data_IF_802211512171
#
_entry.id   IF_802211512171
#
_cell.length_a   1.000
_cell.length_b   1.000
_cell.length_c   1.000
_cell.angle_alpha   90.00
_cell.angle_beta   90.00
_cell.angle_gamma   90.00
#
_symmetry.space_group_name_H-M   'P 1'
#
loop_
_entity.id
_entity.type
_entity.pdbx_description
1 polymer ?
#
# COMPACT_ATOMS: atom_id res chain seq x y z
N UNK A 1 -3.63 12.07 9.47
CA UNK A 1 -3.02 11.66 8.44
C UNK A 1 -3.86 10.76 7.77
N UNK A 2 -4.53 9.79 8.00
CA UNK A 2 -5.29 8.89 6.94
C UNK A 2 -6.67 9.28 6.58
N UNK A 3 -7.63 9.72 8.06
CA UNK A 3 -8.50 10.50 7.29
C UNK A 3 -8.93 11.37 6.57
N UNK A 4 -7.32 12.74 7.01
CA UNK A 4 -7.23 13.81 5.69
C UNK A 4 -6.91 13.28 4.60
N UNK A 5 -5.70 12.56 4.20
CA UNK A 5 -5.26 11.77 3.31
C UNK A 5 -6.26 11.09 2.40
N UNK A 6 -7.10 10.71 2.74
CA UNK A 6 -7.60 10.11 1.86
C UNK A 6 -9.47 10.44 1.83
N UNK A 7 -9.60 11.77 2.96
CA UNK A 7 -10.85 13.02 2.64
C UNK A 7 -11.91 11.76 3.64
N UNK A 8 -11.64 10.84 4.44
CA UNK A 8 -12.41 9.41 4.98
C UNK A 8 -12.67 10.36 6.31
N UNK A 9 -13.74 9.75 6.94
CA UNK A 9 -13.86 9.51 8.25
C UNK A 9 -13.75 7.90 8.59
N UNK A 10 -13.04 7.51 9.90
CA UNK A 10 -13.13 6.38 10.56
C UNK A 10 -13.75 5.82 11.34
N UNK A 11 -14.82 4.97 11.90
CA UNK A 11 -15.55 4.37 12.66
C UNK A 11 -15.46 3.31 13.27
N UNK A 12 -15.41 3.28 14.30
CA UNK A 12 -14.67 1.90 15.51
C UNK A 12 -16.24 1.19 16.28
N UNK A 13 -15.93 0.55 16.23
CA UNK A 13 -17.62 -0.36 16.99
C UNK A 13 -16.87 -1.92 17.46
N UNK A 14 -16.83 -2.17 18.69
CA UNK A 14 -16.72 -3.28 19.68
C UNK A 14 -17.87 -3.89 19.11
N UNK A 15 -17.68 -5.46 18.45
CA UNK A 15 -18.94 -6.09 18.71
C UNK A 15 -18.85 -7.40 20.14
N UNK A 16 -19.80 -8.36 20.25
CA UNK A 16 -19.71 -8.48 21.74
C UNK A 16 -19.02 -9.81 21.38
N UNK A 17 -18.13 -10.25 20.62
CA UNK A 17 -17.25 -11.32 20.27
C UNK A 17 -15.69 -10.32 20.57
N UNK A 18 -15.14 -9.59 21.46
CA UNK A 18 -14.35 -8.75 21.32
C UNK A 18 -13.82 -8.56 19.89
N UNK A 19 -14.53 -8.13 18.90
CA UNK A 19 -13.61 -8.18 17.71
C UNK A 19 -14.24 -6.55 17.45
N UNK A 20 -12.76 -5.49 17.21
CA UNK A 20 -13.11 -4.57 16.66
C UNK A 20 -13.18 -4.48 15.16
N UNK A 21 -14.73 -4.06 14.62
CA UNK A 21 -15.20 -3.20 13.18
C UNK A 21 -15.05 -2.00 13.01
N UNK A 22 -13.84 -2.09 12.09
CA UNK A 22 -13.43 -0.67 11.69
C UNK A 22 -14.06 -0.38 10.07
N UNK A 23 -15.11 1.08 10.50
CA UNK A 23 -15.88 1.44 8.94
C UNK A 23 -15.25 2.84 8.36
N UNK A 24 -14.47 3.10 7.03
CA UNK A 24 -14.45 4.42 6.50
C UNK A 24 -15.23 4.95 5.50
N UNK A 25 -15.76 6.05 6.25
CA UNK A 25 -16.80 6.91 5.21
C UNK A 25 -16.06 8.19 4.34
N UNK A 26 -16.32 8.59 3.31
CA UNK A 26 -15.74 9.21 2.32
C UNK A 26 -16.72 10.80 2.91
N UNK A 27 -16.09 11.72 3.14
CA UNK A 27 -16.81 13.01 3.34
C UNK A 27 -17.84 13.44 2.28
N UNK A 28 -17.22 13.27 1.09
CA UNK A 28 -18.21 14.06 0.06
C UNK A 28 -19.48 13.21 0.26
N UNK A 29 -20.63 14.36 -0.68
CA UNK A 29 -22.00 13.22 -0.70
C UNK A 29 -21.90 12.41 -2.21
N UNK A 30 -21.96 11.63 -2.10
CA UNK A 30 -21.55 10.29 -3.00
C UNK A 30 -20.62 9.21 -3.04
N UNK A 31 -20.68 9.34 -2.01
CA UNK A 31 -19.56 8.14 -1.35
C UNK A 31 -18.42 7.69 -2.70
N UNK A 32 -17.22 7.21 -1.94
CA UNK A 32 -16.12 6.95 -2.64
C UNK A 32 -15.30 5.54 -2.12
N UNK A 33 -16.08 4.34 -2.47
CA UNK A 33 -15.68 2.91 -2.06
C UNK A 33 -13.87 2.84 -2.30
N UNK A 34 -13.43 3.36 -3.40
CA UNK A 34 -11.69 3.38 -3.69
C UNK A 34 -11.37 4.04 -2.68
N UNK A 35 -11.43 5.21 -2.59
CA UNK A 35 -10.97 6.12 -1.00
C UNK A 35 -10.91 5.27 0.00
N UNK A 36 -11.98 5.01 0.34
CA UNK A 36 -12.35 3.92 2.46
C UNK A 36 -11.65 2.72 1.56
N UNK A 37 -11.55 2.05 0.85
CA UNK A 37 -10.82 0.84 0.25
C UNK A 37 -9.65 1.60 0.85
N UNK A 38 -8.67 2.20 0.18
CA UNK A 38 -7.83 2.79 0.62
C UNK A 38 -6.99 3.31 1.74
N UNK A 39 -8.14 3.95 2.61
CA UNK A 39 -7.72 4.25 3.92
C UNK A 39 -7.63 3.02 4.96
N UNK A 40 -8.85 2.03 4.91
CA UNK A 40 -8.98 0.82 5.42
C UNK A 40 -7.24 0.22 4.88
N UNK A 41 -6.54 0.32 4.17
CA UNK A 41 -5.69 -1.01 3.60
C UNK A 41 -4.50 0.20 4.45
N UNK A 42 -4.66 1.64 4.10
CA UNK A 42 -3.04 2.28 4.84
C UNK A 42 -3.41 1.72 6.27
N UNK A 43 -4.70 2.37 7.14
CA UNK A 43 -5.39 1.69 8.22
C UNK A 43 -4.57 0.21 8.32
N UNK A 44 -5.07 -0.56 7.46
CA UNK A 44 -4.15 -2.30 7.63
C UNK A 44 -2.88 -2.24 7.76
N UNK A 45 -1.93 -1.52 7.20
CA UNK A 45 -0.67 -1.56 6.79
C UNK A 45 -0.13 -0.58 7.96
N UNK A 46 -0.76 0.51 8.40
CA UNK A 46 -0.28 1.16 9.81
C UNK A 46 -0.53 -0.17 10.97
N UNK A 47 -1.30 -0.62 11.40
CA UNK A 47 -1.95 -1.69 12.08
C UNK A 47 -0.70 -3.08 12.01
N UNK A 48 -0.94 -3.46 10.96
CA UNK A 48 0.77 -4.40 10.92
C UNK A 48 1.57 -3.62 11.07
N UNK A 49 1.97 -2.12 10.65
CA UNK A 49 3.49 -1.91 11.13
C UNK A 49 3.79 -1.60 12.42
N UNK A 50 2.30 -1.49 13.24
CA UNK A 50 2.29 -1.34 14.91
C UNK A 50 2.22 -3.02 15.52
N UNK A 51 1.72 -3.76 15.14
CA UNK A 51 2.10 -5.20 15.70
C UNK A 51 3.00 -6.01 15.11
N UNK A 52 3.66 -5.52 14.16
CA UNK A 52 5.48 -5.92 13.95
C UNK A 52 6.16 -5.20 14.48
N UNK A 53 5.79 -4.00 15.54
CA UNK A 53 6.63 -3.23 15.72
C UNK A 53 6.56 -3.89 17.31
N UNK A 54 7.97 -4.48 17.54
CA UNK A 54 7.61 -5.12 18.92
C UNK A 54 7.56 -4.22 20.21
N UNK A 55 6.87 -3.56 20.55
CA UNK A 55 6.32 -3.20 21.82
C UNK A 55 5.41 -4.26 22.54
N UNK A 56 5.76 -4.58 23.56
CA UNK A 56 5.33 -5.38 24.40
C UNK A 56 4.17 -5.33 24.58
N UNK A 57 3.12 -6.58 24.58
CA UNK A 57 2.24 -6.90 25.47
C UNK A 57 2.49 -8.47 25.79
N UNK A 58 2.96 -7.84 27.26
CA UNK A 58 3.06 -9.30 28.03
C UNK A 58 1.44 -9.50 27.95
N UNK A 59 0.14 -10.23 27.23
CA UNK A 59 -1.16 -10.88 27.67
C UNK A 59 -0.55 -12.03 27.16
N UNK A 60 -1.98 -12.96 28.49
CA UNK A 60 -1.72 -14.65 28.07
C UNK A 60 -2.39 -15.45 27.17
N UNK A 61 -1.65 -16.68 27.41
CA UNK A 61 -2.35 -17.13 26.57
C UNK A 61 -3.66 -17.78 25.93
N UNK A 62 -3.46 -17.66 24.29
CA UNK A 62 -5.01 -18.17 23.30
C UNK A 62 -5.81 -17.22 22.86
N UNK A 63 -5.20 -16.95 21.75
CA UNK A 63 -6.54 -16.83 20.50
C UNK A 63 -5.95 -17.50 19.14
N UNK A 64 -6.56 -18.17 18.29
CA UNK A 64 -6.56 -19.03 17.10
C UNK A 64 -6.82 -17.95 15.61
N UNK A 65 -6.28 -18.07 15.17
CA UNK A 65 -6.84 -17.13 13.30
C UNK A 65 -7.76 -16.57 13.40
N UNK A 66 -7.95 -15.47 13.04
CA UNK A 66 -9.06 -15.15 12.56
C UNK A 66 -9.65 -15.20 11.08
N UNK A 67 -10.53 -15.84 10.25
CA UNK A 67 -11.11 -15.84 9.47
C UNK A 67 -12.61 -15.16 9.56
N UNK A 68 -12.97 -13.75 8.65
CA UNK A 68 -13.72 -13.18 8.59
C UNK A 68 -14.56 -12.47 7.32
N UNK A 69 -15.32 -13.29 7.11
CA UNK A 69 -16.03 -13.28 6.10
C UNK A 69 -17.38 -11.98 6.13
N UNK A 70 -17.51 -11.01 5.26
CA UNK A 70 -18.07 -9.81 5.74
C UNK A 70 -19.64 -10.22 5.15
N UNK A 71 -20.71 -10.05 5.38
CA UNK A 71 -22.14 -10.14 5.16
C UNK A 71 -22.75 -8.74 4.83
N UNK A 72 -23.37 -8.49 4.28
CA UNK A 72 -23.93 -7.20 3.90
C UNK A 72 -25.29 -6.97 4.18
N UNK A 73 -25.68 -6.26 5.32
CA UNK A 73 -27.42 -5.91 5.34
C UNK A 73 -27.67 -4.80 5.71
N UNK A 74 -28.47 -3.67 4.94
CA UNK A 74 -28.34 -2.33 5.53
C UNK A 74 -30.04 -2.29 5.73
N UNK A 75 -30.49 -1.18 6.51
CA UNK A 75 -31.54 -0.81 6.33
C UNK A 75 -31.17 0.58 7.37
N UNK A 76 -31.66 1.91 6.63
CA UNK A 76 -32.69 3.05 6.85
C UNK A 76 -33.10 3.09 8.03
N UNK A 77 -32.98 4.68 8.71
CA UNK A 77 -34.03 5.58 8.96
C UNK A 77 -32.96 6.44 9.58
N UNK A 78 -33.61 7.89 9.81
CA UNK A 78 -33.36 8.89 10.23
C UNK A 78 -34.01 9.59 11.69
N UNK A 79 -33.23 10.56 12.21
CA UNK A 79 -33.63 11.58 13.05
C UNK A 79 -32.47 12.29 13.49
N UNK A 80 -32.51 13.61 12.49
CA UNK A 80 -32.95 14.98 13.34
C UNK A 80 -32.29 15.32 14.53
N UNK A 81 -31.67 16.16 15.65
CA UNK A 81 -31.55 17.71 15.60
C UNK A 81 -30.29 17.85 16.29
N UNK A 82 -30.02 19.70 16.54
CA UNK A 82 -29.11 20.26 16.29
C UNK A 82 -28.95 21.31 18.01
N UNK A 83 -27.70 21.55 18.52
CA UNK A 83 -27.63 22.67 19.04
C UNK A 83 -26.23 23.04 19.46
N UNK A 84 -25.42 23.50 18.72
CA UNK A 84 -24.60 25.23 18.84
C UNK A 84 -23.98 25.16 20.41
N UNK A 85 -22.20 25.13 19.96
CA UNK A 85 -21.65 26.03 21.49
C UNK A 85 -20.35 26.65 20.66
N UNK A 86 -20.21 27.33 20.69
CA UNK A 86 -19.60 28.36 20.44
C UNK A 86 -17.77 28.80 20.96
N UNK A 87 -16.71 28.64 20.20
CA UNK A 87 -15.53 28.95 20.74
C UNK A 87 -15.19 30.27 21.12
N UNK A 88 -14.18 30.54 22.36
CA UNK A 88 -13.74 31.89 22.23
C UNK A 88 -12.10 31.92 22.38
N UNK A 89 -11.81 32.72 21.69
CA UNK A 89 -9.97 33.12 21.70
C UNK A 89 -9.64 32.84 23.41
N UNK A 90 -7.94 32.42 23.40
CA UNK A 90 -7.08 33.18 23.21
C UNK A 90 -5.39 32.95 23.24
N UNK A 91 -5.32 33.48 22.12
CA UNK A 91 -3.57 33.36 22.07
C UNK A 91 -2.38 34.17 23.00
N UNK A 92 -1.11 34.35 22.20
CA UNK A 92 -0.38 33.51 23.51
C UNK A 92 1.03 34.64 24.10
N UNK A 93 1.86 34.14 24.46
CA UNK A 93 3.68 34.60 24.67
C UNK A 93 3.93 35.03 26.61
N UNK A 94 4.77 35.68 26.81
CA UNK A 94 6.06 35.29 26.13
C UNK A 94 7.41 34.87 27.71
N UNK A 95 8.43 34.58 27.36
CA UNK A 95 9.55 34.24 28.16
C UNK A 95 9.61 35.75 29.08
N UNK A 96 10.15 35.32 30.10
CA UNK A 96 12.38 35.49 30.60
C UNK A 96 12.51 35.58 31.99
N UNK A 97 13.50 34.53 31.75
CA UNK A 97 14.95 34.61 32.61
C UNK A 97 14.86 34.95 34.10
N UNK A 98 16.00 34.34 35.09
CA UNK A 98 17.16 33.96 35.04
C UNK A 98 17.60 32.88 35.89
N UNK A 99 18.71 32.03 35.67
CA UNK A 99 20.21 31.85 36.31
C UNK A 99 20.04 31.96 38.08
N UNK A 100 20.77 30.46 38.12
CA UNK A 100 22.07 30.41 39.16
C UNK A 100 21.91 29.10 39.43
N UNK A 101 24.11 28.82 39.11
CA UNK A 101 24.45 27.79 39.41
C UNK A 101 25.01 27.99 40.58
N UNK A 102 25.49 26.97 41.64
CA UNK A 102 27.28 26.38 41.20
C UNK A 102 27.27 24.93 41.95
N UNK A 103 28.30 24.63 41.11
CA UNK A 103 29.14 23.53 41.13
C UNK A 103 28.71 22.46 42.23
N UNK A 104 29.12 20.98 42.50
CA UNK A 104 29.61 19.67 42.88
C UNK A 104 29.53 18.80 42.13
N UNK A 105 30.82 18.36 41.70
CA UNK A 105 31.62 17.31 41.49
C UNK A 105 30.95 15.83 40.75
N UNK A 106 31.48 15.17 39.43
CA UNK A 106 31.72 14.03 39.34
C UNK A 106 31.02 12.53 39.84
N UNK A 107 30.29 12.25 38.93
CA UNK A 107 29.96 10.78 38.16
C UNK A 107 30.11 10.51 36.93
N UNK A 108 31.22 10.00 36.44
CA UNK A 108 30.82 8.95 35.56
C UNK A 108 30.19 9.42 34.05
N UNK A 109 30.34 9.66 32.66
CA UNK A 109 29.95 10.04 31.83
C UNK A 109 29.79 8.76 31.06
N UNK A 110 29.17 7.71 31.72
CA UNK A 110 28.71 6.43 31.29
C UNK A 110 28.29 6.53 29.83
N UNK A 111 29.46 6.09 28.71
CA UNK A 111 28.46 5.66 27.32
C UNK A 111 28.32 4.80 27.50
N UNK A 112 26.68 4.94 27.85
CA UNK A 112 25.55 3.95 27.49
C UNK A 112 26.06 3.52 25.85
N UNK A 113 26.34 2.97 25.35
CA UNK A 113 26.18 2.23 23.98
C UNK A 113 25.11 1.63 24.27
N UNK A 114 23.95 2.52 23.69
CA UNK A 114 22.58 2.22 23.59
C UNK A 114 23.00 0.94 22.60
N UNK A 115 22.54 -0.31 23.42
CA UNK A 115 22.95 -1.54 22.72
C UNK A 115 21.51 -1.59 21.38
N UNK A 116 22.70 -1.69 20.45
CA UNK A 116 21.47 -1.28 19.01
C UNK A 116 21.31 -2.75 18.71
N UNK A 117 19.83 -3.06 19.34
CA UNK A 117 19.05 -4.34 18.81
C UNK A 117 18.96 -4.45 17.47
N UNK A 118 18.42 -5.25 17.35
CA UNK A 118 17.70 -5.88 16.02
C UNK A 118 16.28 -5.64 16.13
N UNK A 119 15.48 -4.95 14.94
CA UNK A 119 14.70 -4.34 15.03
C UNK A 119 12.79 -5.56 15.16
N UNK A 120 13.64 -6.74 14.38
CA UNK A 120 12.88 -7.88 14.06
C UNK A 120 12.61 -8.86 15.07
N UNK A 121 13.79 -9.10 15.93
CA UNK A 121 13.67 -10.06 17.03
C UNK A 121 13.98 -9.39 18.54
N UNK A 122 14.22 -7.83 18.65
CA UNK A 122 14.83 -7.16 19.98
C UNK A 122 15.39 -7.42 20.58
N UNK A 123 16.43 -8.28 20.05
CA UNK A 123 17.48 -8.64 20.76
C UNK A 123 19.11 -8.41 20.21
N UNK A 124 19.82 -8.46 21.01
CA UNK A 124 21.13 -8.21 20.00
C UNK A 124 21.10 -9.10 19.31
N UNK A 125 22.79 -7.78 17.99
CA UNK A 125 22.53 -8.48 16.93
C UNK A 125 23.19 -10.16 16.43
N UNK A 126 22.38 -11.03 16.23
CA UNK A 126 23.28 -12.09 15.50
C UNK A 126 23.40 -11.90 13.90
N UNK A 127 24.85 -11.83 13.67
CA UNK A 127 25.37 -11.51 12.44
C UNK A 127 24.76 -10.28 11.98
N UNK A 128 24.98 -9.27 12.30
CA UNK A 128 24.38 -8.03 11.99
C UNK A 128 25.19 -7.83 10.33
N UNK A 129 23.82 -7.43 10.21
CA UNK A 129 23.41 -7.28 8.61
C UNK A 129 23.35 -5.20 8.42
N UNK A 130 23.92 -4.84 7.60
CA UNK A 130 23.45 -3.44 7.21
C UNK A 130 23.09 -3.51 5.70
N UNK A 131 21.96 -2.79 5.29
CA UNK A 131 21.32 -2.57 3.99
C UNK A 131 21.81 -1.43 3.42
N UNK A 132 21.41 -0.71 2.13
CA UNK A 132 22.16 0.03 1.33
C UNK A 132 21.37 1.24 2.04
N UNK A 133 20.39 1.01 2.54
CA UNK A 133 19.48 2.28 3.29
C UNK A 133 19.52 2.30 4.90
N UNK A 134 20.65 1.65 5.08
CA UNK A 134 21.57 1.79 6.00
C UNK A 134 20.67 1.22 7.68
N UNK A 135 19.51 0.47 7.53
CA UNK A 135 18.84 -0.17 8.58
C UNK A 135 19.71 -1.26 8.57
N UNK A 136 19.95 -2.03 9.56
CA UNK A 136 20.31 -2.80 10.27
C UNK A 136 19.28 -4.27 11.17
N UNK A 137 19.90 -5.30 10.79
CA UNK A 137 19.49 -6.27 10.78
C UNK A 137 20.32 -7.56 11.14
N UNK A 138 19.73 -8.85 12.67
CA UNK A 138 20.38 -9.80 12.28
C UNK A 138 19.69 -10.54 10.83
N UNK A 139 21.11 -11.13 10.21
CA UNK A 139 21.12 -12.24 9.49
C UNK A 139 20.06 -13.26 9.22
N UNK A 140 19.80 -14.02 10.10
CA UNK A 140 18.43 -14.93 10.30
C UNK A 140 17.42 -14.18 10.43
N UNK A 141 17.54 -13.08 10.80
CA UNK A 141 15.76 -12.06 10.64
C UNK A 141 15.69 -11.72 9.32
N UNK A 142 16.23 -11.06 9.06
CA UNK A 142 16.55 -10.33 7.04
C UNK A 142 16.11 -11.70 6.31
N UNK A 143 16.86 -12.58 6.51
CA UNK A 143 16.31 -13.98 5.67
C UNK A 143 15.12 -14.62 5.44
N UNK A 144 14.93 -14.39 6.56
CA UNK A 144 13.14 -14.92 7.44
C UNK A 144 12.24 -13.98 6.66
N UNK A 145 12.97 -12.71 6.78
CA UNK A 145 11.87 -11.33 6.28
C UNK A 145 11.74 -11.47 4.35
N UNK A 146 13.06 -11.81 4.07
CA UNK A 146 13.13 -12.07 2.84
C UNK A 146 11.95 -13.28 1.89
N UNK A 147 11.96 -13.88 2.89
CA UNK A 147 11.22 -14.92 2.39
C UNK A 147 9.87 -14.60 2.56
N UNK A 148 9.16 -13.96 3.39
CA UNK A 148 7.59 -13.86 3.56
C UNK A 148 7.48 -12.14 2.60
N UNK A 149 8.29 -11.36 2.12
CA UNK A 149 8.57 -9.82 2.05
C UNK A 149 8.89 -9.84 0.98
N UNK A 150 9.61 -10.26 0.42
CA UNK A 150 10.67 -10.38 -0.38
C UNK A 150 11.75 -9.75 -0.36
N UNK A 151 12.72 -9.20 -1.21
CA UNK A 151 13.87 -8.31 -0.98
C UNK A 151 14.19 -7.30 -0.63
N UNK A 152 13.08 -6.80 -0.07
CA UNK A 152 13.05 -5.33 0.97
C UNK A 152 13.03 -4.92 2.32
N UNK A 153 13.39 -3.76 2.69
CA UNK A 153 14.01 -3.65 4.02
C UNK A 153 12.94 -3.92 4.53
N UNK A 154 12.71 -4.38 5.97
CA UNK A 154 11.57 -4.40 6.55
C UNK A 154 10.73 -3.10 7.67
N UNK A 155 11.57 -2.03 7.36
CA UNK A 155 12.19 -0.71 7.83
C UNK A 155 11.26 0.29 7.25
N UNK A 156 11.74 0.55 6.16
CA UNK A 156 11.77 1.10 5.19
C UNK A 156 11.16 0.73 3.87
N UNK A 157 11.08 -0.43 3.72
CA UNK A 157 10.67 -1.10 2.28
C UNK A 157 11.50 -0.58 1.12
N UNK A 158 12.53 -0.10 1.61
CA UNK A 158 13.63 0.26 0.39
C UNK A 158 14.04 -1.31 -0.45
N UNK A 159 13.94 -1.65 -1.48
CA UNK A 159 13.84 -2.80 -2.34
C UNK A 159 15.81 -2.99 -2.77
N UNK A 160 16.24 -4.05 -2.52
CA UNK A 160 17.90 -4.11 -2.29
C UNK A 160 17.62 -5.72 -3.45
N UNK A 161 16.92 -6.17 -3.83
CA UNK A 161 17.29 -6.87 -4.59
C UNK A 161 16.07 -7.55 -5.54
N UNK A 162 15.77 -8.30 -6.33
CA UNK A 162 14.58 -8.58 -8.09
C UNK A 162 13.32 -9.05 -6.82
N UNK A 163 12.42 -8.13 -6.87
CA UNK A 163 11.21 -8.13 -6.49
C UNK A 163 10.12 -9.52 -7.53
N UNK A 164 9.77 -10.03 -6.76
CA UNK A 164 9.20 -10.79 -7.97
C UNK A 164 7.82 -11.47 -6.92
N UNK A 165 6.75 -10.99 -7.69
CA UNK A 165 5.51 -11.25 -7.31
C UNK A 165 4.67 -12.64 -7.63
N UNK A 166 2.98 -12.97 -7.39
CA UNK A 166 2.63 -14.10 -7.89
C UNK A 166 1.80 -14.10 -8.77
N UNK A 167 1.52 -13.02 -9.85
CA UNK A 167 1.16 -13.40 -11.27
C UNK A 167 0.85 -14.60 -12.21
N UNK A 168 0.35 -15.14 -12.24
CA UNK A 168 0.28 -16.47 -13.13
C UNK A 168 0.65 -15.83 -14.46
N UNK A 169 1.09 -17.23 -15.00
CA UNK A 169 1.47 -17.17 -16.55
C UNK A 169 0.58 -16.33 -17.33
N UNK A 170 1.23 -15.99 -18.83
CA UNK A 170 0.65 -15.12 -19.30
C UNK A 170 1.33 -14.32 -20.75
N UNK A 171 0.36 -13.76 -20.93
CA UNK A 171 1.45 -12.70 -22.23
C UNK A 171 0.55 -11.39 -22.30
N UNK A 172 2.08 -10.15 -21.99
CA UNK A 172 1.92 -8.93 -22.38
C UNK A 172 2.14 -8.53 -23.98
N UNK A 173 1.34 -7.67 -24.79
CA UNK A 173 1.62 -7.36 -26.11
C UNK A 173 1.38 -6.18 -26.40
N UNK A 174 1.86 -5.36 -27.17
CA UNK A 174 1.20 -4.04 -27.35
C UNK A 174 1.52 -3.97 -28.85
N UNK A 175 0.29 -2.68 -29.03
CA UNK A 175 0.08 -2.47 -30.70
C UNK A 175 0.54 -0.25 -30.40
N UNK A 176 0.72 0.02 -31.66
CA UNK A 176 1.16 1.60 -31.74
C UNK A 176 -0.79 1.59 -32.42
N UNK A 177 -1.51 2.90 -32.03
CA UNK A 177 -2.65 3.26 -32.42
C UNK A 177 -2.05 4.83 -32.80
N UNK A 178 -3.19 4.97 -34.00
CA UNK A 178 -3.13 6.37 -34.51
C UNK A 178 -3.64 8.03 -33.72
N UNK A 179 -5.14 7.05 -33.21
CA UNK A 179 -5.82 7.91 -32.19
C UNK A 179 -4.71 8.72 -30.87
N UNK A 180 -4.65 10.16 -31.10
CA UNK A 180 -4.20 10.21 -29.86
C UNK A 180 -4.95 10.82 -28.81
N UNK A 181 -4.54 10.02 -27.30
CA UNK A 181 -5.34 10.54 -26.14
C UNK A 181 -5.55 11.69 -25.79
N UNK A 182 -6.78 12.04 -24.98
CA UNK A 182 -7.03 13.26 -24.41
C UNK A 182 -6.06 13.65 -23.55
N UNK A 183 -5.31 15.33 -23.46
CA UNK A 183 -4.30 15.82 -23.09
C UNK A 183 -2.98 15.69 -23.85
N UNK A 184 -2.66 14.27 -24.95
CA UNK A 184 -1.51 14.35 -25.60
C UNK A 184 -2.10 14.51 -26.95
N UNK A 185 -1.53 15.32 -27.35
CA UNK A 185 -2.06 15.54 -28.84
C UNK A 185 -1.02 15.31 -30.29
N UNK A 186 -1.35 14.75 -30.96
CA UNK A 186 -0.30 14.86 -32.24
C UNK A 186 0.95 13.46 -31.86
N UNK A 187 0.71 12.47 -30.98
CA UNK A 187 1.47 11.42 -30.71
C UNK A 187 0.60 9.95 -30.99
N UNK A 188 -0.39 10.11 -30.78
CA UNK A 188 -1.46 8.78 -30.95
C UNK A 188 -1.24 7.80 -29.85
N UNK A 189 -0.96 6.74 -29.65
CA UNK A 189 -1.45 6.05 -28.48
C UNK A 189 -1.12 4.43 -28.39
N UNK A 190 -0.55 4.04 -27.68
CA UNK A 190 -0.08 2.87 -27.26
C UNK A 190 -1.06 2.06 -26.72
N UNK A 191 -1.41 0.52 -27.12
CA UNK A 191 -2.45 0.27 -26.81
C UNK A 191 -1.65 -1.50 -26.39
N UNK A 192 -1.82 -1.64 -24.33
CA UNK A 192 -1.52 -2.98 -24.08
C UNK A 192 -2.31 -3.78 -24.00
N UNK A 193 -2.13 -4.69 -24.20
CA UNK A 193 -2.92 -6.28 -24.22
C UNK A 193 -2.25 -7.08 -23.27
N UNK A 194 -3.15 -7.25 -22.39
CA UNK A 194 -2.95 -8.43 -21.49
C UNK A 194 -3.75 -9.66 -21.21
N UNK A 195 -3.23 -10.77 -21.43
CA UNK A 195 -4.20 -12.12 -21.44
C UNK A 195 -3.58 -12.98 -20.46
N UNK A 196 -4.37 -13.77 -19.45
CA UNK A 196 -3.74 -14.22 -18.13
C UNK A 196 -5.02 -15.58 -18.64
N UNK A 197 -4.64 -16.35 -18.68
CA UNK A 197 -5.87 -17.92 -18.41
C UNK A 197 -5.92 -17.99 -17.26
N UNK A 198 -7.51 -18.25 -17.06
CA UNK A 198 -7.54 -19.51 -16.20
C UNK A 198 -6.80 -20.67 -15.83
N UNK A 199 -6.65 -20.40 -14.34
CA UNK A 199 -5.96 -21.75 -14.03
C UNK A 199 -5.83 -22.23 -12.42
N UNK A 200 -5.20 -23.11 -12.13
CA UNK A 200 -5.18 -23.46 -10.54
C UNK A 200 -3.98 -22.26 -10.13
N UNK A 201 -4.62 -22.13 -8.67
CA UNK A 201 -3.42 -21.56 -7.30
C UNK A 201 -2.59 -22.31 -6.90
N UNK A 202 -1.03 -21.41 -6.85
CA UNK A 202 -0.52 -22.36 -6.59
C UNK A 202 -0.05 -21.92 -4.74
N UNK A 203 0.99 -22.25 -3.96
CA UNK A 203 1.17 -21.69 -2.57
C UNK A 203 1.46 -19.88 -2.48
N UNK A 204 1.72 -19.63 -3.14
CA UNK A 204 2.00 -18.02 -3.33
C UNK A 204 0.72 -17.34 -3.31
N UNK A 205 -0.42 -18.36 -4.00
CA UNK A 205 -1.79 -17.57 -3.44
C UNK A 205 -2.74 -17.78 -2.38
N UNK A 206 -3.68 -17.06 -2.28
CA UNK A 206 -4.54 -16.79 -0.89
C UNK A 206 -5.12 -18.44 -0.76
N UNK A 207 -6.00 -19.28 -1.77
CA UNK A 207 -6.18 -20.41 -1.84
C UNK A 207 -5.47 -21.72 -2.87
N UNK A 208 -4.56 -22.44 -2.14
CA UNK A 208 -3.49 -23.16 -3.01
C UNK A 208 -4.47 -24.20 -3.63
N UNK A 209 -4.72 -24.89 -4.63
CA UNK A 209 -5.06 -26.00 -5.22
C UNK A 209 -6.61 -25.53 -5.73
N UNK A 210 -7.51 -24.48 -5.58
CA UNK A 210 -8.50 -23.91 -6.28
C UNK A 210 -8.46 -23.36 -7.79
N UNK A 211 -9.40 -23.23 -8.25
CA UNK A 211 -9.30 -22.81 -9.54
C UNK A 211 -9.27 -20.93 -9.50
N UNK A 212 -8.88 -20.13 -10.07
CA UNK A 212 -9.12 -18.91 -10.43
C UNK A 212 -9.48 -19.29 -11.73
N UNK A 213 -10.21 -17.74 -12.29
CA UNK A 213 -10.96 -17.09 -13.30
C UNK A 213 -9.78 -16.40 -13.83
N UNK A 214 -9.15 -16.84 -15.17
CA UNK A 214 -8.39 -16.08 -16.01
C UNK A 214 -9.41 -14.60 -16.14
N UNK A 215 -8.16 -13.74 -17.05
CA UNK A 215 -8.84 -12.26 -17.31
C UNK A 215 -8.40 -11.58 -18.79
N UNK A 216 -8.42 -11.25 -20.12
CA UNK A 216 -8.25 -10.58 -20.99
C UNK A 216 -8.40 -8.64 -20.59
N UNK A 217 -7.64 -7.72 -20.86
CA UNK A 217 -7.24 -6.57 -20.52
C UNK A 217 -6.30 -5.48 -21.45
N UNK A 218 -7.54 -4.44 -21.68
CA UNK A 218 -6.57 -3.50 -22.66
C UNK A 218 -6.42 -2.35 -21.71
N UNK A 219 -4.93 -1.72 -21.18
CA UNK A 219 -4.53 -0.24 -21.30
C UNK A 219 -3.63 0.78 -22.40
N UNK A 220 -4.04 1.75 -21.58
CA UNK A 220 -3.75 2.91 -23.12
C UNK A 220 -2.43 4.04 -22.75
N UNK A 221 -1.42 4.04 -23.60
CA UNK A 221 -0.42 5.25 -22.68
C UNK A 221 -0.70 6.26 -23.65
N UNK A 222 -0.17 7.29 -23.90
CA UNK A 222 0.46 8.26 -25.05
C UNK A 222 1.90 7.63 -25.68
N UNK A 223 1.49 7.74 -27.25
CA UNK A 223 3.13 6.79 -27.79
C UNK A 223 3.84 8.50 -28.07
N UNK A 224 4.34 8.82 -26.83
CA UNK A 224 5.61 9.69 -26.96
C UNK A 224 6.57 9.35 -26.02
N UNK A 225 7.52 9.99 -25.70
CA UNK A 225 9.05 9.65 -24.98
C UNK A 225 8.56 8.82 -23.55
N UNK A 226 7.67 10.11 -22.86
CA UNK A 226 7.41 9.62 -21.35
C UNK A 226 6.57 8.10 -21.48
N UNK A 227 5.70 7.73 -22.45
CA UNK A 227 4.43 7.11 -22.22
C UNK A 227 5.54 5.56 -22.77
N UNK A 228 6.73 5.71 -23.43
CA UNK A 228 7.00 4.51 -24.20
C UNK A 228 8.00 3.68 -22.76
N UNK A 229 8.74 5.19 -22.13
CA UNK A 229 9.57 4.47 -20.57
C UNK A 229 8.23 3.99 -19.88
N UNK A 230 7.16 4.18 -19.68
CA UNK A 230 6.65 3.99 -18.83
C UNK A 230 5.77 2.50 -19.15
N UNK A 231 6.10 1.90 -20.69
CA UNK A 231 5.74 1.05 -21.18
C UNK A 231 6.86 0.29 -20.85
N UNK A 232 8.25 0.81 -21.29
CA UNK A 232 9.31 -0.64 -20.53
C UNK A 232 9.30 -0.87 -19.14
N UNK A 233 8.47 -0.36 -18.63
CA UNK A 233 8.82 -0.56 -17.12
C UNK A 233 7.60 -1.39 -16.61
N UNK A 234 6.59 -1.21 -17.55
CA UNK A 234 5.44 -2.24 -17.54
C UNK A 234 5.61 -3.64 -17.82
N UNK A 235 6.30 -3.66 -18.75
CA UNK A 235 6.95 -4.69 -19.03
C UNK A 235 7.92 -5.30 -18.03
N UNK A 236 8.52 -4.68 -17.79
CA UNK A 236 9.79 -5.53 -16.94
C UNK A 236 8.85 -6.13 -15.23
N UNK A 237 8.37 -5.22 -14.99
CA UNK A 237 7.05 -5.33 -13.87
C UNK A 237 6.47 -6.87 -14.34
N UNK A 238 6.21 -6.70 -15.58
CA UNK A 238 5.07 -8.34 -15.70
C UNK A 238 5.96 -9.45 -15.98
N UNK A 239 6.99 -9.08 -16.42
CA UNK A 239 8.33 -10.15 -16.34
C UNK A 239 8.62 -10.76 -15.14
N UNK A 240 8.49 -9.69 -13.69
CA UNK A 240 8.78 -9.69 -12.39
C UNK A 240 7.59 -10.32 -11.26
N UNK A 241 6.45 -10.58 -12.51
CA UNK A 241 4.81 -11.30 -11.99
C UNK A 241 4.26 -9.79 -10.89
N UNK A 242 4.45 -8.86 -10.86
CA UNK A 242 4.05 -7.69 -10.50
C UNK A 242 2.46 -6.84 -10.90
N UNK A 243 2.67 -7.16 -12.03
CA UNK A 243 1.08 -6.58 -12.82
C UNK A 243 -0.41 -7.08 -12.32
N UNK A 244 -0.76 -8.25 -12.22
CA UNK A 244 -1.20 -8.86 -11.40
C UNK A 244 -1.27 -9.52 -10.31
N UNK A 245 -2.07 -10.18 -9.49
CA UNK A 245 -1.96 -10.93 -8.57
C UNK A 245 -3.62 -12.03 -8.14
N UNK A 246 -4.02 -13.08 -7.71
CA UNK A 246 -5.04 -13.56 -7.37
C UNK A 246 -5.34 -13.46 -6.23
N UNK A 247 -6.76 -13.03 -6.46
CA UNK A 247 -7.55 -12.78 -5.14
C UNK A 247 -8.61 -12.22 -5.52
N UNK A 248 -9.49 -11.50 -4.47
CA UNK A 248 -10.88 -10.56 -4.75
C UNK A 248 -10.91 -8.98 -5.36
N UNK A 249 -12.07 -9.68 -6.49
CA UNK A 249 -11.95 -8.72 -7.22
C UNK A 249 -12.45 -7.56 -6.49
N UNK A 250 -11.81 -6.00 -6.60
CA UNK A 250 -12.47 -4.65 -5.95
C UNK A 250 -14.13 -4.14 -6.17
N UNK A 251 -14.21 -4.34 -7.64
CA UNK A 251 -15.37 -4.22 -8.23
C UNK A 251 -16.57 -4.99 -8.76
N UNK A 252 -16.26 -6.24 -7.72
CA UNK A 252 -17.48 -7.42 -8.10
C UNK A 252 -17.13 -8.27 -7.19
N UNK A 253 -16.54 -8.23 -5.88
CA UNK A 253 -16.51 -8.84 -4.47
C UNK A 253 -16.07 -10.44 -4.94
N UNK A 254 -16.14 -10.83 -6.42
CA UNK A 254 -15.83 -12.34 -6.74
C UNK A 254 -14.17 -12.50 -6.05
N UNK A 255 -14.37 -13.66 -5.20
CA UNK A 255 -13.16 -14.55 -5.07
C UNK A 255 -12.27 -15.37 -5.70
N UNK A 256 -10.75 -15.67 -5.60
CA UNK A 256 -10.50 -16.39 -6.87
C UNK A 256 -10.31 -16.08 -8.30
N UNK A 257 -10.05 -14.35 -8.38
CA UNK A 257 -10.13 -13.63 -10.06
C UNK A 257 -8.38 -13.46 -9.74
N UNK A 258 -7.92 -13.22 -11.24
CA UNK A 258 -7.17 -12.21 -11.54
C UNK A 258 -7.38 -11.17 -11.22
N UNK A 259 -6.88 -9.47 -10.49
CA UNK A 259 -6.93 -8.64 -10.58
C UNK A 259 -5.61 -8.10 -10.38
N UNK A 260 -5.96 -6.60 -10.39
CA UNK A 260 -4.83 -5.89 -10.35
C UNK A 260 -3.82 -5.53 -9.39
N UNK A 261 -2.56 -5.38 -9.36
CA UNK A 261 -2.16 -5.81 -7.84
C UNK A 261 -0.98 -4.23 -8.11
N UNK A 262 -1.77 -3.34 -7.39
CA UNK A 262 -1.39 -1.98 -6.87
C UNK A 262 -0.69 -0.95 -8.08
N UNK A 263 -0.55 -1.47 -9.63
CA UNK A 263 -0.30 -0.75 -10.72
C UNK A 263 -1.49 -0.11 -11.24
N UNK A 264 -1.61 1.21 -11.49
CA UNK A 264 -2.81 1.72 -12.07
C UNK A 264 -2.25 1.75 -13.47
N UNK A 265 -3.36 1.30 -14.01
CA UNK A 265 -3.62 1.17 -15.45
C UNK A 265 -4.76 2.18 -16.10
N UNK A 266 -4.58 2.80 -16.93
CA UNK A 266 -5.73 3.61 -17.84
C UNK A 266 -6.57 2.33 -18.81
N UNK A 267 -7.70 1.75 -18.76
CA UNK A 267 -8.34 0.62 -19.06
C UNK A 267 -9.69 1.98 -20.08
N UNK A 268 -9.32 3.16 -20.14
CA UNK A 268 -10.23 4.01 -21.03
C UNK A 268 -9.39 5.37 -21.64
N UNK A 269 -9.87 5.37 -22.90
CA UNK A 269 -9.18 6.56 -23.46
C UNK A 269 -9.63 7.61 -22.85
N UNK A 270 -11.17 7.77 -22.26
CA UNK A 270 -11.74 8.92 -22.31
C UNK A 270 -12.64 8.85 -20.63
N UNK A 271 -13.49 10.16 -20.19
CA UNK A 271 -13.99 10.22 -19.06
C UNK A 271 -13.17 10.27 -18.07
N UNK A 272 -12.06 10.69 -18.74
CA UNK A 272 -11.13 11.57 -17.69
C UNK A 272 -10.58 9.87 -16.42
N UNK A 273 -10.21 10.28 -14.79
CA UNK A 273 -9.31 9.44 -13.95
C UNK A 273 -10.35 9.07 -13.60
N UNK A 274 -11.52 9.38 -12.90
CA UNK A 274 -13.08 8.94 -12.45
C UNK A 274 -13.56 7.58 -13.06
N UNK A 275 -13.34 7.37 -14.78
CA UNK A 275 -13.36 6.30 -15.51
C UNK A 275 -12.21 5.54 -15.58
N UNK A 276 -11.32 5.50 -15.37
CA UNK A 276 -9.56 5.14 -15.27
C UNK A 276 -9.03 5.41 -16.86
N UNK A 277 -9.63 6.71 -17.26
CA UNK A 277 -9.22 6.89 -18.68
C UNK A 277 -8.56 8.21 -18.68
N UNK A 278 -8.87 9.22 -19.76
CA UNK A 278 -8.08 10.34 -20.10
C UNK A 278 -9.04 11.25 -20.23
N UNK A 279 -8.75 12.47 -20.06
CA UNK A 279 -7.50 12.88 -19.63
C UNK A 279 -6.80 12.87 -18.60
N UNK A 280 -5.97 12.76 -17.80
CA UNK A 280 -5.70 12.70 -16.94
C UNK A 280 -4.07 13.44 -16.44
N UNK A 281 -3.28 14.46 -16.39
CA UNK A 281 -1.94 15.15 -16.46
C UNK A 281 -1.14 13.87 -15.22
N UNK A 282 -1.77 13.55 -14.22
CA UNK A 282 -0.87 13.21 -13.18
C UNK A 282 -0.63 11.89 -13.47
N UNK A 283 -1.12 11.37 -14.58
CA UNK A 283 -1.06 9.73 -14.19
C UNK A 283 0.29 8.98 -14.55
N UNK A 284 1.06 9.61 -15.57
CA UNK A 284 2.48 9.14 -16.11
C UNK A 284 3.34 9.16 -14.92
N UNK A 285 3.43 10.60 -13.92
CA UNK A 285 3.82 10.28 -12.77
C UNK A 285 3.91 9.36 -11.57
N UNK A 286 2.43 8.79 -11.40
CA UNK A 286 1.57 8.12 -10.45
C UNK A 286 2.18 7.13 -10.51
N UNK A 287 1.92 6.22 -12.07
CA UNK A 287 2.21 4.86 -12.60
C UNK A 287 3.46 4.80 -12.12
N UNK A 288 4.85 5.85 -12.30
CA UNK A 288 6.47 5.60 -12.32
C UNK A 288 6.71 5.46 -10.60
N UNK A 289 6.34 5.89 -10.04
CA UNK A 289 6.11 6.11 -8.21
C UNK A 289 5.59 4.50 -7.93
N UNK A 290 4.54 3.82 -8.34
CA UNK A 290 3.90 2.68 -8.00
C UNK A 290 4.97 2.10 -8.47
N UNK A 291 5.51 1.99 -9.80
CA UNK A 291 6.69 1.02 -10.28
C UNK A 291 7.86 1.03 -9.15
N UNK A 292 8.04 2.05 -9.06
CA UNK A 292 9.37 2.07 -8.64
C UNK A 292 9.03 1.91 -6.71
N UNK A 293 7.75 1.96 -6.32
CA UNK A 293 7.66 1.17 -4.74
C UNK A 293 7.36 -0.27 -4.96
N UNK A 294 7.65 -0.88 -5.70
CA UNK A 294 7.42 -2.31 -6.29
C UNK A 294 8.91 -2.73 -6.53
N UNK A 295 10.11 -1.82 -6.91
CA UNK A 295 11.21 -2.24 -7.33
C UNK A 295 11.91 -2.23 -8.43
N UNK A 296 10.29 -1.69 -9.27
CA UNK A 296 10.64 -1.75 -11.03
C UNK A 296 10.97 0.48 -11.13
N UNK A 297 12.31 0.17 -11.65
CA UNK A 297 13.17 1.09 -11.99
C UNK A 297 13.84 1.45 -13.14
N UNK A 298 14.40 2.17 -14.41
CA UNK A 298 14.83 1.95 -15.71
C UNK A 298 16.25 1.40 -14.95
N UNK A 299 17.05 0.47 -16.09
CA UNK A 299 18.21 0.52 -15.58
C UNK A 299 19.04 1.87 -16.10
N UNK A 300 20.25 2.12 -14.99
CA UNK A 300 21.02 2.76 -14.79
C UNK A 300 21.88 2.95 -16.42
#
# INVERSE_FOLDING_TARGET
>A
MIKDKFGVDIQESVTSQGQVQVKAHYKRSGGNASMESHALRALLQLYQKIATSPLNFKQPHGATVLNGSLKNSGAVHASEEASSGTELNRKPGYNTHNTEEPEGEGATAGDTKEEENCSICMDTFKKKKQLKCKHEFCEGCLEQSKKSLGPCCPLCKDVFGKMEGDQPDGKMNWRSGHSSLPGYPQCGCIVISYWIPGGIQTEKHPNPGKRYEGISREAYLPNNKEGNEVLRLLQKAFDQKLIFTVGTSRTTGKENQVTWNDIHHKTSISGGQQCFGYPDPGYLSRVRDELKAKGIVCAD
#
